data_IF_393899503773
#
_entry.id   IF_393899503773
#
_cell.length_a   1.000
_cell.length_b   1.000
_cell.length_c   1.000
_cell.angle_alpha   90.00
_cell.angle_beta   90.00
_cell.angle_gamma   90.00
#
_symmetry.space_group_name_H-M   'P 1'
#
loop_
_entity.id
_entity.type
_entity.pdbx_description
1 polymer ?
#
# COMPACT_ATOMS: atom_id res chain seq x y z
N UNK A 1 -43.61 -58.89 30.02
CA UNK A 1 -43.34 -57.36 29.60
C UNK A 1 -42.34 -56.17 30.68
N UNK A 2 -40.90 -56.25 30.93
CA UNK A 2 -40.06 -55.55 31.67
C UNK A 2 -40.28 -54.06 31.84
N UNK A 3 -41.33 -53.38 33.09
CA UNK A 3 -41.21 -52.22 33.48
C UNK A 3 -40.24 -51.43 33.18
N UNK A 4 -39.85 -50.54 32.67
CA UNK A 4 -38.91 -49.83 32.80
C UNK A 4 -38.65 -48.97 33.93
N UNK A 5 -37.39 -48.53 34.50
CA UNK A 5 -37.10 -48.25 36.31
C UNK A 5 -37.33 -46.81 35.93
N UNK A 6 -38.19 -46.17 36.85
CA UNK A 6 -38.52 -44.86 36.59
C UNK A 6 -37.45 -43.58 37.15
N UNK A 7 -36.31 -44.22 37.38
CA UNK A 7 -35.13 -43.25 37.15
C UNK A 7 -34.53 -43.63 36.04
N UNK A 8 -34.79 -44.64 34.97
CA UNK A 8 -33.97 -44.12 33.87
C UNK A 8 -35.14 -43.47 32.54
N UNK A 9 -36.28 -43.41 33.29
CA UNK A 9 -37.12 -42.63 32.51
C UNK A 9 -36.95 -41.12 32.91
N UNK A 10 -36.69 -41.04 33.77
CA UNK A 10 -36.71 -39.48 34.28
C UNK A 10 -34.98 -38.42 33.90
N UNK A 11 -33.73 -39.72 33.61
CA UNK A 11 -32.50 -39.64 32.92
C UNK A 11 -33.01 -39.24 31.44
N UNK A 12 -33.89 -40.10 30.83
CA UNK A 12 -34.39 -40.07 29.53
C UNK A 12 -34.68 -38.99 29.20
N UNK A 13 -35.77 -38.14 30.05
CA UNK A 13 -36.26 -37.16 29.90
C UNK A 13 -35.61 -35.89 30.19
N UNK A 14 -34.32 -35.89 31.06
CA UNK A 14 -33.52 -34.88 31.11
C UNK A 14 -32.60 -34.25 29.98
N UNK A 15 -32.29 -35.87 29.64
CA UNK A 15 -31.49 -35.90 28.44
C UNK A 15 -32.02 -35.45 26.91
N UNK A 16 -33.41 -36.40 26.24
CA UNK A 16 -33.78 -35.08 25.56
C UNK A 16 -34.45 -33.31 25.72
N UNK A 17 -34.81 -33.09 27.02
CA UNK A 17 -34.85 -31.84 27.48
C UNK A 17 -33.24 -31.13 26.75
N UNK A 18 -32.72 -31.77 27.13
CA UNK A 18 -31.33 -31.09 26.85
C UNK A 18 -30.50 -30.80 25.44
N UNK A 19 -30.95 -32.13 24.55
CA UNK A 19 -30.75 -32.03 22.99
C UNK A 19 -32.16 -30.86 22.38
N UNK A 20 -33.04 -31.06 22.76
CA UNK A 20 -34.24 -30.11 22.60
C UNK A 20 -33.95 -28.41 22.64
N UNK A 21 -32.96 -28.26 23.88
CA UNK A 21 -32.53 -27.22 24.10
C UNK A 21 -31.31 -26.50 23.31
N UNK A 22 -30.35 -27.79 23.20
CA UNK A 22 -29.19 -27.25 22.40
C UNK A 22 -29.70 -27.07 20.89
N UNK A 23 -30.67 -27.86 20.49
CA UNK A 23 -31.49 -27.59 19.27
C UNK A 23 -32.06 -26.14 18.94
N UNK A 24 -32.66 -25.56 20.16
CA UNK A 24 -33.13 -23.97 19.99
C UNK A 24 -32.33 -23.31 20.12
N UNK A 25 -31.33 -23.46 20.85
CA UNK A 25 -30.04 -22.37 20.65
C UNK A 25 -29.05 -22.67 20.02
N UNK A 26 -29.25 -23.49 18.61
CA UNK A 26 -28.57 -23.83 17.21
C UNK A 26 -28.94 -22.51 16.47
N UNK A 27 -29.34 -21.32 16.99
CA UNK A 27 -29.22 -20.35 15.76
C UNK A 27 -28.43 -20.56 14.78
N UNK A 28 -28.77 -20.78 13.69
CA UNK A 28 -28.08 -20.67 12.17
C UNK A 28 -27.06 -19.07 12.87
N UNK A 29 -25.93 -19.24 12.84
CA UNK A 29 -24.75 -17.89 12.45
C UNK A 29 -24.92 -18.25 11.04
N UNK A 30 -25.41 -17.57 11.06
CA UNK A 30 -25.51 -16.80 9.08
C UNK A 30 -24.41 -16.42 9.08
N UNK A 31 -23.38 -17.04 8.10
CA UNK A 31 -22.10 -17.04 7.93
C UNK A 31 -22.53 -15.49 7.03
N UNK A 32 -22.41 -14.64 7.60
CA UNK A 32 -23.03 -12.96 6.59
C UNK A 32 -21.85 -13.28 5.07
N UNK A 33 -22.74 -13.70 4.08
CA UNK A 33 -22.23 -13.84 2.67
C UNK A 33 -20.97 -12.49 2.93
N UNK A 34 -19.90 -12.82 2.45
CA UNK A 34 -18.71 -12.15 2.35
C UNK A 34 -19.10 -11.14 1.45
N UNK A 35 -19.19 -9.61 1.45
CA UNK A 35 -18.92 -8.62 0.89
C UNK A 35 -18.01 -8.82 -0.51
N UNK A 36 -18.06 -8.90 -1.76
CA UNK A 36 -17.06 -8.97 -2.79
C UNK A 36 -16.79 -7.37 -2.97
N UNK A 37 -15.90 -7.24 -2.86
CA UNK A 37 -15.37 -5.95 -3.32
C UNK A 37 -14.07 -5.89 -4.61
N UNK A 38 -14.39 -5.45 -5.78
CA UNK A 38 -13.79 -5.29 -6.57
C UNK A 38 -12.45 -4.00 -6.66
N UNK A 39 -11.46 -4.55 -6.96
CA UNK A 39 -10.35 -3.70 -6.52
C UNK A 39 -9.47 -3.65 -7.92
N UNK A 40 -9.20 -2.22 -8.75
CA UNK A 40 -8.32 -2.19 -9.23
C UNK A 40 -6.79 -2.91 -9.58
N UNK A 41 -6.80 -3.56 -10.38
CA UNK A 41 -5.29 -4.20 -10.16
C UNK A 41 -4.03 -3.71 -11.35
N UNK A 42 -3.28 -2.54 -11.52
CA UNK A 42 -2.58 -2.53 -12.69
C UNK A 42 -1.36 -2.56 -11.88
N UNK A 43 -0.25 -2.22 -13.17
CA UNK A 43 1.38 -2.59 -13.15
C UNK A 43 1.72 -1.45 -12.03
N UNK A 44 2.07 -1.28 -10.94
CA UNK A 44 2.78 -0.91 -10.20
C UNK A 44 3.76 -1.27 -8.87
N UNK A 45 4.84 -0.70 -9.23
CA UNK A 45 5.97 -1.93 -8.86
C UNK A 45 6.20 -1.50 -7.08
N UNK A 46 6.68 -2.80 -6.99
CA UNK A 46 6.21 -3.03 -5.38
C UNK A 46 5.19 -2.53 -4.56
N UNK A 47 4.00 -2.43 -5.67
CA UNK A 47 2.49 -2.44 -5.23
C UNK A 47 1.38 -3.35 -5.26
N UNK A 48 1.59 -3.66 -7.01
CA UNK A 48 0.90 -4.45 -7.70
C UNK A 48 1.62 -5.63 -8.40
N UNK A 49 2.06 -6.66 -7.93
CA UNK A 49 2.86 -7.76 -8.81
C UNK A 49 1.86 -9.12 -9.00
N UNK A 50 1.99 -9.34 -10.16
CA UNK A 50 1.56 -10.55 -10.58
C UNK A 50 2.85 -11.11 -10.74
N UNK A 51 2.85 -12.76 -9.91
CA UNK A 51 3.74 -13.61 -9.85
C UNK A 51 3.34 -14.66 -11.03
N UNK A 52 4.14 -15.40 -11.62
CA UNK A 52 4.67 -16.38 -12.35
C UNK A 52 3.67 -16.96 -12.67
N UNK A 53 3.02 -17.38 -10.83
CA UNK A 53 1.85 -18.54 -10.76
C UNK A 53 0.87 -17.81 -10.52
N UNK A 54 0.29 -16.70 -11.40
CA UNK A 54 -0.53 -15.80 -11.49
C UNK A 54 -1.31 -15.25 -10.05
N UNK A 55 -0.67 -15.57 -8.79
CA UNK A 55 -0.94 -15.30 -7.82
C UNK A 55 -0.92 -13.69 -7.51
N UNK A 56 -1.47 -12.64 -6.80
CA UNK A 56 -1.17 -11.28 -6.67
C UNK A 56 -0.46 -11.80 -5.26
N UNK A 57 0.77 -10.61 -5.21
CA UNK A 57 1.66 -9.90 -4.21
C UNK A 57 1.84 -8.27 -4.26
N UNK A 58 2.64 -7.96 -3.39
CA UNK A 58 2.89 -6.36 -3.02
C UNK A 58 2.21 -5.77 -1.91
N UNK A 59 2.56 -4.35 -1.73
CA UNK A 59 1.71 -3.61 -0.44
C UNK A 59 0.49 -3.11 -0.64
N UNK A 60 -0.34 -3.06 -1.69
CA UNK A 60 -2.00 -3.28 -1.50
C UNK A 60 -2.46 -4.70 -1.83
N UNK A 61 -1.91 -5.79 -1.82
CA UNK A 61 -2.44 -6.99 -1.38
C UNK A 61 -2.04 -6.73 0.04
N UNK A 62 -1.49 -6.97 0.43
CA UNK A 62 -0.57 -7.01 2.02
C UNK A 62 -1.48 -6.27 2.71
N UNK A 63 -1.90 -4.52 2.71
CA UNK A 63 -2.99 -4.05 2.90
C UNK A 63 -4.03 -4.54 3.05
N UNK A 64 -4.92 -4.60 1.60
CA UNK A 64 -5.89 -5.24 1.96
C UNK A 64 -6.41 -6.79 2.29
N UNK A 65 -5.41 -7.84 2.71
CA UNK A 65 -5.55 -8.78 3.21
C UNK A 65 -5.85 -8.44 4.73
N UNK A 66 -5.30 -7.60 5.29
CA UNK A 66 -5.08 -7.22 6.94
C UNK A 66 -6.45 -6.52 7.23
N UNK A 67 -7.12 -5.60 5.82
CA UNK A 67 -8.34 -5.17 5.77
C UNK A 67 -9.29 -6.46 5.98
N UNK A 68 -9.27 -7.17 5.29
CA UNK A 68 -10.07 -7.99 5.35
C UNK A 68 -10.31 -8.60 6.83
N UNK A 69 -9.11 -9.12 7.49
CA UNK A 69 -9.33 -9.59 8.59
C UNK A 69 -10.73 -8.71 9.36
N UNK A 70 -10.80 -7.69 9.54
CA UNK A 70 -11.41 -6.97 10.18
C UNK A 70 -12.56 -6.33 9.75
N UNK A 71 -12.82 -6.80 8.22
CA UNK A 71 -13.79 -6.32 7.48
C UNK A 71 -14.55 -7.54 7.01
N UNK A 72 -16.05 -7.80 6.63
CA UNK A 72 -16.78 -9.29 5.81
C UNK A 72 -16.21 -8.72 4.42
N UNK A 73 -15.12 -8.32 3.79
CA UNK A 73 -15.04 -8.22 2.63
C UNK A 73 -14.28 -9.34 2.02
N UNK A 74 -14.18 -9.95 1.06
CA UNK A 74 -13.72 -10.59 0.34
C UNK A 74 -12.89 -9.90 -1.38
N UNK A 75 -12.09 -9.72 -1.61
CA UNK A 75 -11.39 -8.76 -2.50
C UNK A 75 -11.46 -10.35 -3.69
N UNK A 76 -11.75 -9.24 -4.81
CA UNK A 76 -11.63 -9.26 -6.23
C UNK A 76 -10.76 -8.49 -6.98
N UNK A 77 -9.58 -9.13 -7.56
CA UNK A 77 -8.58 -8.17 -8.33
C UNK A 77 -9.16 -8.53 -9.36
N UNK A 78 -9.35 -7.02 -10.29
CA UNK A 78 -9.94 -6.69 -11.91
C UNK A 78 -8.67 -6.04 -12.29
N UNK A 79 -8.22 -6.38 -13.23
CA UNK A 79 -6.65 -5.81 -14.40
C UNK A 79 -7.20 -5.28 -15.12
N UNK A 80 -6.05 -4.26 -15.06
CA UNK A 80 -5.87 -3.01 -15.70
C UNK A 80 -5.07 -2.48 -16.24
N UNK A 81 -4.52 -2.00 -17.71
CA UNK A 81 -3.52 -1.55 -18.25
C UNK A 81 -2.47 -0.71 -17.92
N UNK A 82 -3.25 0.18 -16.74
CA UNK A 82 -2.91 1.39 -16.85
C UNK A 82 -3.73 1.70 -15.69
N UNK A 83 -3.02 3.38 -14.60
CA UNK A 83 -3.74 3.67 -13.90
C UNK A 83 -4.97 4.52 -14.42
N UNK A 84 -4.84 5.12 -15.93
CA UNK A 84 -6.25 5.91 -16.52
C UNK A 84 -7.58 4.59 -16.69
N UNK A 85 -6.69 3.70 -16.97
CA UNK A 85 -7.96 2.45 -17.13
C UNK A 85 -9.06 1.65 -15.60
N UNK A 86 -7.61 2.03 -14.28
CA UNK A 86 -8.30 1.73 -13.50
C UNK A 86 -9.54 3.13 -13.06
N UNK A 87 -9.11 4.19 -13.36
CA UNK A 87 -9.78 5.11 -13.07
C UNK A 87 -11.60 5.32 -14.22
N UNK A 88 -10.87 4.93 -14.91
CA UNK A 88 -12.14 4.66 -15.92
C UNK A 88 -13.28 3.66 -15.39
N UNK A 89 -12.54 2.27 -15.21
CA UNK A 89 -13.71 1.52 -14.48
C UNK A 89 -13.92 1.72 -13.13
N UNK A 90 -13.28 2.47 -12.45
CA UNK A 90 -14.00 3.16 -11.62
C UNK A 90 -14.93 4.05 -11.61
N UNK A 91 -15.13 4.74 -12.48
CA UNK A 91 -16.53 5.67 -12.66
C UNK A 91 -17.05 4.60 -13.79
N UNK A 92 -17.13 3.87 -14.23
CA UNK A 92 -18.17 2.81 -15.12
C UNK A 92 -19.11 1.87 -13.99
N UNK A 93 -18.50 2.07 -12.48
CA UNK A 93 -18.77 1.12 -11.75
C UNK A 93 -17.96 -0.29 -11.90
N UNK A 94 -17.13 -0.83 -12.54
CA UNK A 94 -16.57 -1.86 -13.18
C UNK A 94 -15.57 -2.44 -11.65
N UNK A 95 -15.48 -1.66 -10.91
CA UNK A 95 -14.78 -1.75 -9.76
C UNK A 95 -15.21 -1.18 -8.75
N UNK A 96 -14.71 -1.37 -7.20
CA UNK A 96 -15.46 -0.60 -6.38
C UNK A 96 -14.31 0.20 -5.70
N UNK A 97 -12.94 -0.32 -5.73
CA UNK A 97 -11.63 0.70 -5.07
C UNK A 97 -10.50 0.77 -6.19
N UNK A 98 -10.16 2.26 -5.99
CA UNK A 98 -8.46 2.13 -6.95
C UNK A 98 -8.20 2.76 -5.72
N UNK A 99 -6.63 1.93 -5.74
CA UNK A 99 -5.25 2.28 -4.81
C UNK A 99 -4.67 3.07 -4.90
N UNK A 100 -3.65 3.44 -4.50
CA UNK A 100 -2.70 4.89 -4.60
C UNK A 100 -2.34 6.20 -4.81
N UNK A 101 -3.72 6.88 -5.09
CA UNK A 101 -4.53 7.56 -5.49
C UNK A 101 -3.73 9.12 -4.29
N UNK A 102 -2.88 9.48 -5.13
CA UNK A 102 -3.14 11.24 -4.53
C UNK A 102 -3.68 12.12 -4.40
N UNK A 103 -4.06 12.89 -3.76
CA UNK A 103 -5.44 13.68 -3.66
C UNK A 103 -5.04 14.96 -4.70
N UNK A 104 -5.95 14.96 -5.20
CA UNK A 104 -6.49 16.19 -5.89
C UNK A 104 -7.55 16.82 -6.34
N UNK A 105 -8.02 18.47 -5.99
CA UNK A 105 -8.98 18.83 -6.27
C UNK A 105 -9.79 18.15 -7.25
N UNK A 106 -9.85 18.27 -8.69
CA UNK A 106 -10.35 17.97 -9.52
C UNK A 106 -10.51 16.62 -9.19
N UNK A 107 -9.98 15.24 -8.75
CA UNK A 107 -10.22 13.86 -8.61
C UNK A 107 -11.54 13.84 -7.59
N UNK A 108 -11.04 14.79 -6.65
CA UNK A 108 -12.28 14.56 -5.67
C UNK A 108 -13.66 15.09 -5.62
N UNK A 109 -13.72 15.62 -6.91
CA UNK A 109 -14.80 16.05 -7.37
C UNK A 109 -15.97 15.00 -7.99
N UNK A 110 -15.02 13.66 -8.30
CA UNK A 110 -15.79 12.91 -9.07
C UNK A 110 -15.53 11.36 -8.21
N UNK A 111 -14.52 11.44 -7.49
CA UNK A 111 -14.73 10.22 -6.49
C UNK A 111 -14.54 10.54 -5.01
N UNK A 112 -15.02 9.81 -4.15
CA UNK A 112 -14.56 9.67 -2.60
C UNK A 112 -13.46 9.17 -2.37
N UNK A 113 -12.57 9.89 -1.25
CA UNK A 113 -11.12 9.58 -1.33
C UNK A 113 -11.65 8.77 0.54
N UNK A 114 -10.64 8.13 1.01
CA UNK A 114 -10.69 7.26 2.00
C UNK A 114 -10.39 8.95 3.10
N UNK A 115 -10.52 8.53 4.55
CA UNK A 115 -10.41 9.70 5.51
C UNK A 115 -8.68 9.12 6.05
N UNK A 116 -8.60 8.00 6.08
CA UNK A 116 -6.91 7.95 6.43
C UNK A 116 -6.36 7.10 5.33
N UNK A 117 -4.91 7.87 5.16
CA UNK A 117 -4.29 7.87 4.09
C UNK A 117 -3.92 6.02 4.55
N UNK A 118 -4.20 5.27 3.16
CA UNK A 118 -3.33 3.89 3.07
C UNK A 118 -1.51 3.89 3.09
N UNK A 119 -0.96 4.61 2.57
CA UNK A 119 0.43 4.91 2.67
C UNK A 119 0.95 6.30 2.47
N UNK A 120 2.03 6.31 2.15
CA UNK A 120 3.13 7.19 1.74
C UNK A 120 4.16 7.21 0.33
N UNK A 121 4.05 8.22 0.02
CA UNK A 121 5.51 8.11 -1.35
C UNK A 121 5.96 9.20 -0.52
N UNK A 122 7.91 8.96 -1.29
CA UNK A 122 8.55 10.10 -0.36
C UNK A 122 9.50 10.48 -1.48
N UNK A 123 10.39 11.68 -1.56
CA UNK A 123 11.62 11.74 -1.93
C UNK A 123 13.05 11.05 -0.98
N UNK A 124 13.79 10.30 -1.95
CA UNK A 124 14.61 9.91 -0.93
C UNK A 124 15.88 10.29 -1.74
N UNK A 125 17.20 10.09 -0.42
CA UNK A 125 18.35 10.24 -0.96
C UNK A 125 18.96 9.10 -0.66
N UNK A 126 19.53 8.10 -1.81
CA UNK A 126 19.80 7.16 -1.75
C UNK A 126 21.60 6.99 -1.82
N UNK A 127 22.11 5.94 -1.75
CA UNK A 127 23.59 5.73 -2.06
C UNK A 127 24.03 4.48 -2.20
N UNK A 128 25.54 4.39 -2.50
CA UNK A 128 25.68 2.39 -2.32
C UNK A 128 25.50 2.19 -1.53
N UNK A 129 25.65 0.87 -1.42
CA UNK A 129 25.27 0.13 0.15
C UNK A 129 26.29 0.09 0.57
N UNK A 130 28.08 0.40 0.53
CA UNK A 130 29.11 0.40 1.05
C UNK A 130 29.41 2.29 1.56
N UNK A 131 28.50 2.97 1.55
CA UNK A 131 28.25 4.35 1.79
C UNK A 131 28.50 4.34 3.46
N UNK A 132 29.60 5.45 4.08
CA UNK A 132 29.73 5.53 5.27
C UNK A 132 28.53 6.36 5.91
N UNK A 133 27.72 7.34 4.75
CA UNK A 133 27.61 8.36 5.72
C UNK A 133 25.68 7.35 6.44
N UNK A 134 25.57 8.15 7.62
CA UNK A 134 24.50 7.98 7.94
C UNK A 134 23.10 8.71 7.56
N UNK A 135 21.93 7.34 8.15
CA UNK A 135 20.90 7.99 8.08
C UNK A 135 20.68 9.93 8.89
N UNK A 136 20.34 10.88 7.69
CA UNK A 136 20.44 12.15 8.04
C UNK A 136 21.92 12.84 8.74
N UNK A 137 22.52 12.35 8.60
CA UNK A 137 23.96 12.75 8.83
C UNK A 137 24.40 13.85 7.96
N UNK A 138 23.60 14.93 8.24
CA UNK A 138 24.05 16.64 7.77
C UNK A 138 25.15 16.79 7.25
N UNK A 139 25.84 16.92 8.73
CA UNK A 139 27.33 17.40 8.42
C UNK A 139 27.89 16.38 7.42
N UNK A 140 28.34 15.02 6.84
CA UNK A 140 28.75 14.39 5.99
C UNK A 140 27.95 14.97 4.67
N UNK A 141 26.31 15.01 4.62
CA UNK A 141 25.88 15.13 3.74
C UNK A 141 25.83 16.49 2.58
N UNK A 142 26.74 17.53 3.14
CA UNK A 142 26.94 18.57 2.85
C UNK A 142 28.07 18.46 1.95
N UNK A 143 28.84 18.06 1.27
CA UNK A 143 30.04 17.79 1.01
C UNK A 143 30.03 16.90 0.04
N UNK A 144 29.18 16.39 0.09
CA UNK A 144 28.51 15.25 -1.22
C UNK A 144 28.26 15.94 -2.44
N UNK A 145 28.27 15.35 -3.56
CA UNK A 145 27.40 15.11 -5.03
C UNK A 145 26.29 14.86 -4.96
N UNK A 146 25.22 15.32 -5.39
CA UNK A 146 23.98 14.79 -5.65
C UNK A 146 23.83 14.37 -7.11
N UNK A 147 23.30 13.31 -7.37
CA UNK A 147 22.53 13.23 -8.94
C UNK A 147 20.71 13.04 -8.71
N UNK A 148 20.76 13.84 -9.75
CA UNK A 148 18.68 14.08 -10.03
C UNK A 148 18.57 13.97 -11.79
N UNK A 149 17.56 13.28 -12.03
CA UNK A 149 17.03 13.59 -13.21
C UNK A 149 16.56 14.67 -13.72
N UNK A 150 16.54 15.64 -14.68
CA UNK A 150 15.92 16.58 -15.07
C UNK A 150 14.53 16.91 -14.53
N UNK A 151 13.89 17.85 -14.70
CA UNK A 151 12.94 18.19 -14.23
C UNK A 151 12.07 17.20 -12.90
N UNK A 152 12.71 16.52 -12.05
CA UNK A 152 12.42 16.14 -11.54
C UNK A 152 11.04 16.65 -9.60
N UNK A 153 10.04 16.10 -9.89
CA UNK A 153 8.94 17.04 -9.71
C UNK A 153 8.73 17.33 -8.03
N UNK A 154 9.71 16.83 -7.26
CA UNK A 154 10.12 17.17 -6.02
C UNK A 154 11.61 17.71 -5.51
N UNK A 155 11.82 18.69 -6.77
CA UNK A 155 13.42 19.71 -6.62
C UNK A 155 13.14 20.56 -5.68
N UNK A 156 12.58 20.91 -6.08
CA UNK A 156 12.22 22.10 -4.76
C UNK A 156 11.67 21.61 -3.35
N UNK A 157 11.24 20.47 -3.30
CA UNK A 157 10.97 20.03 -1.70
C UNK A 157 12.37 19.37 -1.23
N UNK A 158 13.10 18.78 -2.42
CA UNK A 158 14.47 18.84 -2.23
C UNK A 158 15.73 19.74 -1.44
N UNK A 159 15.37 20.84 -1.91
CA UNK A 159 16.50 21.83 -1.34
C UNK A 159 15.89 22.54 -0.92
N UNK A 160 14.42 22.62 -0.51
CA UNK A 160 13.71 23.14 0.99
C UNK A 160 14.36 22.39 2.33
N UNK A 161 14.53 21.01 2.29
CA UNK A 161 14.45 19.78 3.09
C UNK A 161 16.35 20.62 3.34
N UNK A 162 16.75 20.09 1.93
CA UNK A 162 18.36 20.51 2.39
C UNK A 162 19.08 22.01 2.87
N UNK A 163 18.10 22.90 3.00
CA UNK A 163 18.22 24.16 3.91
C UNK A 163 17.98 24.45 5.30
N UNK A 164 16.47 23.68 5.31
CA UNK A 164 16.29 23.96 6.55
C UNK A 164 16.91 22.98 7.31
N UNK A 165 17.86 21.82 6.58
CA UNK A 165 19.04 21.06 7.30
C UNK A 165 20.83 21.47 7.45
N UNK A 166 20.47 23.13 7.29
CA UNK A 166 21.58 23.86 6.58
C UNK A 166 22.84 23.55 5.58
N UNK A 167 21.94 22.74 4.60
CA UNK A 167 22.61 22.86 3.19
C UNK A 167 22.31 23.23 2.27
N UNK A 168 22.71 24.83 2.27
CA UNK A 168 22.21 25.55 1.60
C UNK A 168 22.31 25.97 0.22
N UNK A 169 23.38 25.41 -0.53
CA UNK A 169 23.99 25.10 -2.18
C UNK A 169 24.32 23.63 -2.07
N UNK A 170 23.46 22.39 -2.32
CA UNK A 170 23.95 21.00 -2.63
C UNK A 170 24.34 21.43 -4.00
N UNK A 171 25.67 20.18 -4.09
CA UNK A 171 26.19 20.44 -5.35
C UNK A 171 25.40 19.25 -6.34
N UNK A 172 24.68 19.08 -7.24
CA UNK A 172 23.69 18.38 -7.74
C UNK A 172 24.27 18.50 -9.42
N UNK A 173 24.29 17.69 -9.73
CA UNK A 173 24.38 16.69 -11.34
C UNK A 173 23.09 16.27 -11.56
N UNK A 174 22.65 16.66 -12.98
CA UNK A 174 21.40 16.40 -13.85
C UNK A 174 21.71 15.69 -14.24
N UNK A 175 20.37 14.44 -14.63
CA UNK A 175 20.76 13.30 -15.79
C UNK A 175 19.44 13.28 -16.38
N UNK A 176 19.78 12.94 -17.79
CA UNK A 176 18.43 12.69 -18.33
C UNK A 176 17.55 11.34 -18.38
N UNK A 177 17.68 10.12 -17.48
CA UNK A 177 17.34 9.31 -17.19
C UNK A 177 17.20 8.71 -15.78
N UNK A 178 16.38 8.26 -15.19
CA UNK A 178 16.69 7.37 -14.22
C UNK A 178 17.72 6.25 -14.47
N UNK A 179 18.14 5.92 -14.92
CA UNK A 179 19.13 4.45 -15.89
C UNK A 179 20.68 5.34 -15.93
N UNK A 180 20.78 6.12 -16.24
CA UNK A 180 21.67 7.21 -16.39
C UNK A 180 22.50 7.53 -14.59
N UNK A 181 21.36 8.08 -14.26
CA UNK A 181 21.60 8.34 -12.80
C UNK A 181 21.85 7.43 -11.34
N UNK A 182 21.72 5.96 -11.54
CA UNK A 182 21.73 4.69 -11.25
C UNK A 182 23.26 4.70 -11.96
N UNK A 183 23.26 4.74 -12.79
CA UNK A 183 24.87 4.14 -13.57
C UNK A 183 25.88 5.39 -13.22
N UNK A 184 25.52 6.22 -12.79
CA UNK A 184 26.48 7.72 -12.29
C UNK A 184 26.48 7.26 -10.71
N UNK A 185 26.03 6.93 -10.22
CA UNK A 185 26.25 6.48 -8.57
C UNK A 185 26.83 5.31 -8.50
N UNK A 186 26.57 4.29 -9.25
CA UNK A 186 27.31 2.79 -9.32
C UNK A 186 28.67 3.46 -9.91
N UNK A 187 28.92 4.18 -10.73
CA UNK A 187 30.41 3.92 -11.23
C UNK A 187 31.38 5.30 -9.94
N UNK A 188 30.50 5.46 -9.00
CA UNK A 188 30.76 6.59 -7.95
C UNK A 188 31.14 8.21 -8.79
N UNK A 189 30.11 8.62 -10.05
CA UNK A 189 30.36 9.87 -10.40
C UNK A 189 30.15 11.18 -9.46
N UNK A 190 28.93 9.78 -8.62
CA UNK A 190 27.73 10.89 -7.74
C UNK A 190 28.06 10.08 -6.58
N UNK A 191 28.01 11.01 -5.51
CA UNK A 191 27.93 10.56 -3.76
C UNK A 191 26.41 9.64 -3.44
N UNK A 192 25.38 9.85 -4.18
CA UNK A 192 24.33 9.91 -3.89
C UNK A 192 23.11 10.70 -4.63
N UNK A 193 22.23 9.45 -4.76
CA UNK A 193 20.95 10.07 -6.14
C UNK A 193 19.65 10.55 -5.13
N UNK A 194 19.23 11.47 -5.73
CA UNK A 194 17.48 11.82 -5.15
C UNK A 194 16.56 11.70 -5.76
N UNK A 195 15.69 10.51 -5.49
CA UNK A 195 14.82 10.46 -6.53
C UNK A 195 13.66 9.50 -5.26
N UNK A 196 12.60 9.20 -6.47
CA UNK A 196 11.03 8.53 -5.61
C UNK A 196 11.36 7.56 -4.99
N UNK A 197 10.89 7.56 -3.95
CA UNK A 197 10.78 5.90 -2.86
C UNK A 197 11.12 4.35 -3.51
N UNK A 198 9.82 4.76 -4.77
CA UNK A 198 9.83 3.84 -5.56
C UNK A 198 10.56 3.10 -6.64
N UNK A 199 11.65 4.29 -6.71
CA UNK A 199 12.86 3.96 -7.92
C UNK A 199 14.10 3.37 -6.84
N UNK A 200 14.07 3.00 -5.66
CA UNK A 200 15.43 2.79 -4.87
C UNK A 200 15.56 0.82 -5.29
N UNK A 201 17.15 0.58 -5.59
CA UNK A 201 17.13 -0.43 -5.93
C UNK A 201 17.46 -1.26 -5.07
N UNK A 202 17.52 -2.81 -5.03
CA UNK A 202 17.93 -3.42 -3.55
C UNK A 202 19.35 -3.25 -3.55
N UNK A 203 20.04 -3.00 -2.17
CA UNK A 203 21.09 -2.92 -1.98
C UNK A 203 21.47 -1.40 -1.60
N UNK A 204 20.84 -0.55 -2.11
CA UNK A 204 20.87 1.01 -1.68
C UNK A 204 20.03 1.58 0.02
N UNK A 205 20.94 2.61 0.24
CA UNK A 205 20.74 2.61 1.63
C UNK A 205 20.35 4.28 1.18
N UNK A 206 19.10 4.15 2.44
CA UNK A 206 18.65 5.49 2.70
C UNK A 206 19.47 6.03 3.51
N UNK A 207 19.70 7.42 3.17
CA UNK A 207 20.58 8.67 3.91
C UNK A 207 19.63 9.45 4.52
N UNK A 208 18.50 10.01 3.79
CA UNK A 208 17.10 10.90 4.10
C UNK A 208 15.89 10.81 3.15
N UNK A 209 15.01 11.12 3.68
CA UNK A 209 13.42 11.47 3.14
C UNK A 209 13.15 12.85 3.46
N UNK A 210 12.36 12.65 2.54
CA UNK A 210 11.79 14.34 2.29
C UNK A 210 10.44 14.30 1.40
N UNK A 211 9.32 15.45 1.89
CA UNK A 211 8.05 15.80 1.02
C UNK A 211 7.25 14.49 1.01
N UNK A 212 6.60 13.77 2.47
CA UNK A 212 6.23 12.85 2.22
C UNK A 212 4.53 13.38 2.22
N UNK A 213 3.99 12.21 1.22
CA UNK A 213 2.61 12.66 -0.10
C UNK A 213 1.66 11.83 0.51
N UNK A 214 0.64 11.76 1.17
CA UNK A 214 -0.19 10.57 1.74
C UNK A 214 -0.81 10.37 0.08
N UNK A 215 -1.17 8.32 -0.02
CA UNK A 215 -2.02 8.34 -0.82
C UNK A 215 -3.06 7.53 -0.48
N UNK A 216 -3.79 6.97 -0.84
CA UNK A 216 -5.85 6.59 -0.54
C UNK A 216 -6.22 5.65 -1.39
N UNK A 217 -6.75 4.64 -1.32
CA UNK A 217 -7.56 4.51 -1.33
C UNK A 217 -9.11 5.17 -2.14
N UNK A 218 -9.72 5.13 -3.42
CA UNK A 218 -10.72 5.81 -3.65
C UNK A 218 -11.71 5.38 -3.84
N UNK A 219 -13.10 5.47 -4.42
CA UNK A 219 -14.51 5.21 -4.85
C UNK A 219 -14.95 5.84 -4.93
N UNK A 220 -16.46 5.35 -6.30
CA UNK A 220 -17.26 6.13 -6.65
C UNK A 220 -17.94 6.74 -5.86
N UNK A 221 -18.78 8.30 -6.09
CA UNK A 221 -19.51 8.82 -5.19
C UNK A 221 -21.05 7.74 -5.00
N UNK A 222 -21.39 7.55 -3.90
CA UNK A 222 -22.60 7.25 -4.04
C UNK A 222 -22.18 5.60 -3.39
N UNK A 223 -21.44 5.20 -3.27
CA UNK A 223 -21.00 3.51 -2.70
C UNK A 223 -20.68 3.84 -1.79
N UNK A 224 -21.65 2.78 -1.22
CA UNK A 224 -22.21 2.52 0.59
C UNK A 224 -21.51 1.29 1.18
#
# INVERSE_FOLDING_TARGET
MKIMDKRKIRWISVILAVILFMGIFGGNIDASERRTVRVAFFPMDGYHITNSDGSRSGMDVVYLNALCEYTNWKIQYVDCDSWEEALEKLEDHKVDLVGSAQYSYERAEEFLYAEIPSGYTFGVIATNPDSRIAYEDFPAMKNITYGMVENYVRKEEFLQYMNHNGIKSPKIIFYKSTSDLQDALSKGEIDALVHSFTEVREGQRLIGRFAPRPFYYITYKGNR
#
